data_IF_386188287490
#
_entry.id   IF_386188287490
#
_cell.length_a   1.000
_cell.length_b   1.000
_cell.length_c   1.000
_cell.angle_alpha   90.00
_cell.angle_beta   90.00
_cell.angle_gamma   90.00
#
_symmetry.space_group_name_H-M   'P 1'
#
loop_
_entity.id
_entity.type
_entity.pdbx_description
1 polymer ?
#
# COMPACT_ATOMS: atom_id res chain seq x y z
N UNK A 1 -1.16 -5.99 30.05
CA UNK A 1 -1.60 -5.83 28.72
C UNK A 1 -3.46 -5.81 28.13
N UNK A 2 -4.09 -5.63 29.02
CA UNK A 2 -5.12 -5.56 29.12
C UNK A 2 -6.20 -4.51 29.12
N UNK A 3 -5.89 -3.02 28.27
CA UNK A 3 -6.92 -1.84 28.41
C UNK A 3 -7.28 -1.71 26.57
N UNK A 4 -7.18 -2.81 25.84
CA UNK A 4 -7.53 -2.55 24.86
C UNK A 4 -8.25 -3.48 24.03
N UNK A 5 -9.48 -2.72 24.14
CA UNK A 5 -10.81 -3.74 23.84
C UNK A 5 -10.54 -4.67 22.22
N UNK A 6 -9.93 -5.46 21.82
CA UNK A 6 -10.58 -6.00 20.45
C UNK A 6 -11.80 -5.91 19.65
N UNK A 7 -12.61 -5.13 20.39
CA UNK A 7 -14.07 -5.34 19.28
C UNK A 7 -14.01 -3.55 19.27
N UNK A 8 -14.31 -3.46 17.81
CA UNK A 8 -14.25 -1.99 17.06
C UNK A 8 -15.79 -1.73 17.59
N UNK A 9 -16.19 -0.37 18.05
CA UNK A 9 -17.79 -0.43 17.84
C UNK A 9 -18.09 -0.78 16.33
N UNK A 10 -19.70 -1.01 16.81
CA UNK A 10 -20.49 -1.25 14.93
C UNK A 10 -20.65 -0.22 14.48
N UNK A 11 -20.72 1.12 15.22
CA UNK A 11 -20.89 1.98 14.28
C UNK A 11 -19.41 2.55 13.32
N UNK A 12 -18.40 2.72 13.84
CA UNK A 12 -17.54 2.65 13.67
C UNK A 12 -16.76 1.41 12.57
N UNK A 13 -17.48 0.60 12.60
CA UNK A 13 -17.22 -0.71 11.49
C UNK A 13 -18.32 -0.32 10.62
N UNK A 14 -19.71 0.29 10.67
CA UNK A 14 -20.11 0.45 9.69
C UNK A 14 -20.25 1.63 8.37
N UNK A 15 -19.33 2.62 9.34
CA UNK A 15 -18.80 3.87 8.79
C UNK A 15 -17.89 3.28 7.89
N UNK A 16 -16.86 2.46 8.45
CA UNK A 16 -15.64 2.48 7.15
C UNK A 16 -16.23 1.44 6.24
N UNK A 17 -17.30 0.32 6.15
CA UNK A 17 -17.73 -0.35 5.09
C UNK A 17 -18.87 0.62 4.57
N UNK A 18 -18.96 1.48 4.50
CA UNK A 18 -19.97 2.65 4.04
C UNK A 18 -18.73 3.42 3.39
N UNK A 19 -18.19 3.83 3.70
CA UNK A 19 -17.14 4.50 2.20
C UNK A 19 -16.27 4.17 1.83
N UNK A 20 -15.57 2.55 2.53
CA UNK A 20 -14.91 1.81 1.57
C UNK A 20 -15.81 1.12 -0.01
N UNK A 21 -17.11 0.56 0.68
CA UNK A 21 -18.38 0.39 -0.54
C UNK A 21 -18.29 1.72 -1.76
N UNK A 22 -17.91 3.00 -1.29
CA UNK A 22 -18.45 3.93 -2.01
C UNK A 22 -17.48 4.63 -2.97
N UNK A 23 -15.95 4.09 -2.19
CA UNK A 23 -15.09 4.10 -2.75
C UNK A 23 -14.72 3.58 -3.91
N UNK A 24 -14.64 2.08 -3.52
CA UNK A 24 -14.15 0.90 -3.99
C UNK A 24 -15.31 0.18 -4.91
N UNK A 25 -16.17 -0.54 -4.48
CA UNK A 25 -17.33 -1.43 -4.78
C UNK A 25 -18.08 -0.82 -6.12
N UNK A 26 -18.37 0.63 -5.67
CA UNK A 26 -18.96 1.41 -6.81
C UNK A 26 -17.99 2.21 -7.83
N UNK A 27 -16.86 2.83 -7.98
CA UNK A 27 -16.18 2.36 -9.31
C UNK A 27 -15.68 1.31 -9.80
N UNK A 28 -15.48 -0.20 -9.21
CA UNK A 28 -15.27 -1.04 -9.51
C UNK A 28 -16.32 -1.50 -10.38
N UNK A 29 -17.97 -1.34 -10.26
CA UNK A 29 -18.70 -1.75 -10.76
C UNK A 29 -18.82 -0.88 -11.97
N UNK A 30 -18.64 0.57 -11.92
CA UNK A 30 -18.71 0.96 -12.96
C UNK A 30 -17.80 1.07 -14.55
N UNK A 31 -16.55 0.85 -13.53
CA UNK A 31 -15.30 0.38 -14.91
C UNK A 31 -15.78 -1.31 -15.65
N UNK A 32 -16.36 -1.98 -15.02
CA UNK A 32 -17.07 -3.34 -15.85
C UNK A 32 -18.58 -2.83 -16.81
N UNK A 33 -19.09 -1.81 -16.18
CA UNK A 33 -20.11 -1.52 -17.50
C UNK A 33 -19.61 -0.47 -18.21
N UNK A 34 -18.20 0.15 -18.25
CA UNK A 34 -18.02 1.00 -19.02
C UNK A 34 -16.20 0.06 -19.56
N UNK A 35 -16.24 -1.02 -19.75
CA UNK A 35 -14.71 -1.19 -20.13
C UNK A 35 -14.12 -0.81 -21.24
N UNK A 36 -14.23 0.17 -22.54
CA UNK A 36 -13.93 1.02 -23.16
C UNK A 36 -13.26 1.98 -22.53
N UNK A 37 -13.35 2.87 -21.29
CA UNK A 37 -13.31 3.84 -21.13
C UNK A 37 -12.04 3.21 -19.43
N UNK A 38 -11.32 4.67 -20.04
CA UNK A 38 -9.68 4.43 -18.72
C UNK A 38 -10.37 4.41 -17.50
N UNK A 39 -10.77 4.15 -16.60
CA UNK A 39 -11.67 4.26 -15.24
C UNK A 39 -10.91 3.41 -13.85
N UNK A 40 -9.70 3.97 -13.89
CA UNK A 40 -8.72 3.33 -13.02
C UNK A 40 -9.41 3.44 -11.69
N UNK A 41 -9.61 2.57 -10.30
CA UNK A 41 -10.27 2.69 -9.43
C UNK A 41 -9.47 2.67 -8.25
N UNK A 42 -7.85 2.27 -8.24
CA UNK A 42 -6.63 2.69 -7.41
C UNK A 42 -5.60 3.79 -8.32
N UNK A 43 -5.48 4.76 -7.50
CA UNK A 43 -4.37 5.56 -7.90
C UNK A 43 -3.31 5.62 -6.63
N UNK A 44 -1.83 5.65 -7.19
CA UNK A 44 -1.10 6.31 -6.34
C UNK A 44 -0.27 7.59 -6.58
N UNK A 45 -0.20 8.46 -5.77
CA UNK A 45 -0.08 10.09 -6.38
C UNK A 45 1.65 9.75 -5.45
N UNK A 46 2.04 10.19 -6.43
CA UNK A 46 3.57 10.52 -5.71
C UNK A 46 3.46 11.73 -5.25
N UNK A 47 3.93 11.82 -4.24
CA UNK A 47 4.18 13.05 -3.08
C UNK A 47 5.89 13.91 -3.11
N UNK A 48 6.64 13.18 -2.90
CA UNK A 48 7.69 13.25 -2.75
C UNK A 48 8.56 11.98 -2.98
N UNK A 49 10.02 12.20 -3.58
CA UNK A 49 11.36 11.22 -3.31
C UNK A 49 11.86 11.35 -2.26
N UNK A 50 12.50 12.51 -1.50
CA UNK A 50 12.60 12.18 -0.19
C UNK A 50 12.47 11.69 0.57
N UNK A 51 13.34 11.19 1.82
CA UNK A 51 12.84 10.17 3.23
C UNK A 51 14.10 10.43 4.14
N UNK A 52 13.59 10.77 5.12
CA UNK A 52 14.30 10.09 6.67
C UNK A 52 15.16 9.31 7.25
N UNK A 53 14.90 8.57 6.17
CA UNK A 53 15.39 6.89 6.48
C UNK A 53 16.24 6.48 5.01
N UNK A 54 17.17 5.53 5.48
CA UNK A 54 18.03 4.76 4.41
C UNK A 54 17.74 3.49 4.58
N UNK A 55 16.89 2.88 4.35
CA UNK A 55 16.40 1.36 4.49
C UNK A 55 17.28 0.67 3.17
N UNK A 56 18.07 -0.11 3.60
CA UNK A 56 18.69 -1.44 2.60
C UNK A 56 17.64 -2.05 1.13
N UNK A 57 16.61 -2.39 1.32
CA UNK A 57 15.79 -2.93 -0.10
C UNK A 57 15.11 -1.42 -0.45
N UNK A 58 15.12 -0.27 0.06
CA UNK A 58 14.52 0.35 -0.49
C UNK A 58 15.52 1.54 -1.55
N UNK A 59 14.74 1.58 -2.86
CA UNK A 59 14.89 2.14 -4.35
C UNK A 59 14.57 3.56 -4.48
N UNK A 60 13.68 4.12 -3.50
CA UNK A 60 13.52 5.47 -3.09
C UNK A 60 14.41 6.36 -2.26
N UNK A 61 15.55 5.90 -2.65
CA UNK A 61 16.39 6.54 -1.82
C UNK A 61 17.03 7.85 -2.17
N UNK A 62 17.05 8.67 -0.53
CA UNK A 62 17.98 10.35 -0.78
C UNK A 62 17.85 10.99 -2.08
N UNK A 63 16.77 11.07 -2.45
CA UNK A 63 17.27 12.12 -3.80
C UNK A 63 16.71 13.47 -3.27
N UNK A 64 17.07 14.62 -3.58
CA UNK A 64 16.96 16.14 -2.99
C UNK A 64 16.70 16.39 -4.43
N UNK A 65 15.17 15.99 -4.85
CA UNK A 65 14.28 16.41 -5.85
C UNK A 65 13.36 17.31 -5.25
N UNK A 66 13.11 18.61 -5.91
CA UNK A 66 11.25 18.82 -4.96
C UNK A 66 10.25 18.15 -5.46
N UNK A 67 9.40 17.99 -4.57
CA UNK A 67 8.11 17.36 -4.45
C UNK A 67 7.29 17.97 -5.10
N UNK A 68 5.99 17.27 -5.34
CA UNK A 68 5.09 17.25 -5.94
C UNK A 68 4.50 19.27 -5.34
N UNK A 69 3.69 19.83 -6.66
CA UNK A 69 3.29 21.09 -6.14
C UNK A 69 1.71 21.25 -5.34
N UNK A 70 1.24 21.44 -4.63
CA UNK A 70 -0.08 21.63 -4.29
C UNK A 70 -1.19 21.43 -5.20
N UNK A 71 -0.62 22.58 -6.42
CA UNK A 71 -1.85 23.16 -7.25
C UNK A 71 -1.35 21.39 -7.88
N UNK A 72 -0.44 20.88 -8.49
CA UNK A 72 -0.31 19.52 -8.92
C UNK A 72 -1.01 18.59 -8.56
N UNK A 73 -0.99 18.70 -6.91
CA UNK A 73 -1.42 17.55 -6.73
C UNK A 73 -3.11 18.01 -6.46
N UNK A 74 -3.63 18.62 -6.17
CA UNK A 74 -5.39 19.32 -6.49
C UNK A 74 -5.82 18.93 -7.44
N UNK A 75 -4.65 19.24 -8.68
CA UNK A 75 -5.44 18.98 -9.91
C UNK A 75 -5.37 17.31 -10.87
N UNK A 76 -4.35 16.43 -10.04
CA UNK A 76 -4.09 14.98 -9.95
C UNK A 76 -5.59 14.43 -9.13
N UNK A 77 -6.03 14.99 -7.80
CA UNK A 77 -7.35 14.91 -7.34
C UNK A 77 -8.26 14.96 -8.53
N UNK A 78 -8.69 16.25 -8.93
CA UNK A 78 -9.85 16.42 -9.88
C UNK A 78 -9.80 15.87 -11.23
N UNK A 79 -8.70 15.59 -11.68
CA UNK A 79 -8.40 14.90 -12.56
C UNK A 79 -9.03 13.55 -12.38
N UNK A 80 -8.34 12.58 -11.37
CA UNK A 80 -8.76 11.22 -10.93
C UNK A 80 -10.92 11.50 -10.95
N UNK A 81 -10.59 12.24 -9.81
CA UNK A 81 -12.31 12.73 -9.76
C UNK A 81 -13.32 12.29 -11.14
N UNK A 82 -12.79 12.94 -11.92
CA UNK A 82 -13.75 13.02 -13.04
C UNK A 82 -13.36 11.73 -14.01
N UNK A 83 -12.36 10.86 -14.14
CA UNK A 83 -12.13 9.16 -14.49
C UNK A 83 -13.29 8.29 -13.44
N UNK A 84 -13.69 8.86 -12.67
CA UNK A 84 -14.71 8.07 -11.60
C UNK A 84 -13.75 7.03 -10.36
N UNK A 85 -12.27 7.53 -9.90
CA UNK A 85 -11.59 6.69 -9.47
C UNK A 85 -11.85 7.69 -7.97
N UNK A 86 -12.11 6.87 -6.74
CA UNK A 86 -12.26 7.24 -5.60
C UNK A 86 -11.19 6.64 -4.26
N UNK A 87 -10.31 6.20 -4.68
CA UNK A 87 -9.11 5.62 -3.72
C UNK A 87 -7.85 6.10 -4.10
N UNK A 88 -7.59 6.90 -3.43
CA UNK A 88 -5.94 7.86 -3.48
C UNK A 88 -5.36 6.97 -2.46
N UNK A 89 -3.70 6.17 -2.93
CA UNK A 89 -2.36 6.13 -2.06
C UNK A 89 -1.46 7.16 -2.13
N UNK A 90 -1.09 7.95 -1.38
CA UNK A 90 0.30 8.60 -1.50
C UNK A 90 1.54 7.26 -1.19
N UNK A 91 2.51 8.17 -1.68
CA UNK A 91 3.61 7.31 -2.40
C UNK A 91 5.11 8.38 -2.61
N UNK A 92 5.76 7.55 -2.33
CA UNK A 92 7.26 8.98 -2.39
C UNK A 92 8.21 8.41 -1.49
N UNK A 93 9.07 8.84 -0.97
CA UNK A 93 9.83 9.00 0.03
C UNK A 93 9.29 8.89 1.62
N UNK A 94 9.29 9.47 2.26
CA UNK A 94 8.77 10.16 3.74
C UNK A 94 7.54 11.10 3.55
N UNK A 95 5.87 10.86 3.27
CA UNK A 95 5.45 11.94 3.01
C UNK A 95 5.24 12.62 4.16
N UNK A 96 5.75 12.47 5.47
CA UNK A 96 5.73 13.20 6.59
C UNK A 96 6.61 14.24 6.73
N UNK A 97 7.75 14.06 5.63
CA UNK A 97 8.72 15.58 5.35
C UNK A 97 7.35 16.85 5.26
N UNK A 98 6.40 16.48 4.70
CA UNK A 98 5.82 17.25 4.17
C UNK A 98 4.50 17.74 5.07
N UNK A 99 4.42 17.64 6.26
CA UNK A 99 3.09 17.49 6.91
C UNK A 99 1.84 18.12 6.64
N UNK A 100 1.55 19.38 6.33
CA UNK A 100 1.25 20.65 5.87
C UNK A 100 0.65 20.31 4.84
N UNK A 101 1.18 19.84 3.87
CA UNK A 101 0.97 19.41 2.64
C UNK A 101 0.32 18.38 2.52
N UNK A 102 0.51 17.21 3.47
CA UNK A 102 -0.54 15.75 3.21
C UNK A 102 -1.54 15.97 4.23
N UNK A 103 -1.65 17.45 4.90
CA UNK A 103 -3.13 17.32 5.87
C UNK A 103 -3.91 17.96 4.85
N UNK A 104 -3.21 19.13 3.82
CA UNK A 104 -4.18 20.01 3.26
C UNK A 104 -4.97 19.12 1.82
N UNK A 105 -3.64 17.95 1.41
CA UNK A 105 -4.25 17.39 -0.03
C UNK A 105 -5.01 16.84 0.98
N UNK A 106 -5.23 15.51 1.71
CA UNK A 106 -5.36 14.72 1.79
C UNK A 106 -7.30 15.51 2.71
N UNK A 107 -7.65 16.58 3.09
CA UNK A 107 -8.92 17.74 3.50
C UNK A 107 -9.22 17.78 2.23
N UNK A 108 -8.82 17.96 1.09
CA UNK A 108 -9.26 17.93 -0.38
C UNK A 108 -9.81 17.28 -1.13
N UNK A 109 -8.91 15.96 -1.24
CA UNK A 109 -9.28 14.70 -1.76
C UNK A 109 -10.10 14.17 -0.82
N UNK A 110 -10.63 14.03 0.50
CA UNK A 110 -11.58 13.72 1.49
C UNK A 110 -12.85 14.56 0.80
N UNK A 111 -12.56 15.60 1.11
CA UNK A 111 -13.84 16.77 0.92
C UNK A 111 -14.17 16.39 -1.13
N UNK A 112 -13.61 15.92 -2.08
CA UNK A 112 -14.07 15.44 -3.09
C UNK A 112 -14.31 13.76 -3.48
N UNK A 113 -14.92 13.03 -2.43
CA UNK A 113 -14.72 11.98 -2.07
C UNK A 113 -14.09 10.51 -2.13
N UNK A 114 -12.45 11.07 -2.04
CA UNK A 114 -11.96 10.41 -1.85
C UNK A 114 -11.97 9.28 -0.29
N UNK A 115 -11.54 8.01 -0.92
CA UNK A 115 -10.92 7.21 0.41
C UNK A 115 -8.98 7.57 0.19
N UNK A 116 -8.77 7.92 1.25
CA UNK A 116 -7.56 8.21 1.03
C UNK A 116 -6.32 7.32 2.11
N UNK A 117 -5.14 6.78 1.58
CA UNK A 117 -3.96 5.85 2.05
C UNK A 117 -3.20 6.51 2.11
N UNK A 118 -2.45 7.01 3.68
CA UNK A 118 -1.29 7.63 4.27
C UNK A 118 -0.02 6.52 4.49
N UNK A 119 1.00 6.11 3.79
CA UNK A 119 2.24 5.28 4.24
C UNK A 119 2.79 6.16 4.81
N UNK A 120 3.49 5.76 6.01
CA UNK A 120 4.36 6.46 6.49
C UNK A 120 5.54 5.33 7.34
N UNK A 121 6.30 5.79 7.36
CA UNK A 121 7.51 5.43 8.79
C UNK A 121 7.30 5.65 10.33
N UNK A 122 5.82 6.33 10.11
CA UNK A 122 5.40 6.83 11.46
C UNK A 122 6.48 8.03 12.52
N UNK A 123 8.00 7.62 12.20
CA UNK A 123 8.84 8.85 12.94
C UNK A 123 8.47 10.27 12.50
N UNK A 124 7.92 10.59 12.31
CA UNK A 124 7.97 12.14 12.05
C UNK A 124 6.37 12.67 12.56
N UNK A 125 5.59 11.06 13.05
CA UNK A 125 4.01 11.05 13.56
C UNK A 125 4.08 11.51 14.73
N UNK A 126 3.53 13.03 15.07
CA UNK A 126 3.60 13.35 16.63
C UNK A 126 1.69 13.10 16.70
N UNK A 127 1.34 13.16 18.40
CA UNK A 127 0.18 13.48 18.74
C UNK A 127 -0.60 14.55 17.98
N UNK A 128 -0.08 15.83 17.51
CA UNK A 128 -0.84 16.89 16.83
C UNK A 128 -0.99 16.56 15.66
N UNK A 129 0.03 15.93 14.92
CA UNK A 129 -0.63 15.61 13.25
C UNK A 129 -1.41 14.13 12.91
N UNK A 130 -1.44 13.47 14.19
CA UNK A 130 -2.34 12.24 14.15
C UNK A 130 -3.77 13.01 14.21
N UNK A 131 -3.81 13.93 15.37
CA UNK A 131 -5.09 14.35 15.27
C UNK A 131 -5.57 15.65 14.01
N UNK A 132 -4.90 15.98 13.36
CA UNK A 132 -4.70 17.35 12.21
C UNK A 132 -5.37 16.10 10.80
N UNK A 133 -4.28 14.91 10.86
CA UNK A 133 -5.12 14.05 9.59
C UNK A 133 -6.14 13.82 9.98
N UNK A 134 -6.41 12.50 10.81
CA UNK A 134 -7.44 12.57 11.71
C UNK A 134 -8.68 13.00 11.11
N UNK A 135 -8.93 14.44 11.69
CA UNK A 135 -9.68 15.52 11.46
C UNK A 135 -9.58 15.69 10.03
N UNK A 136 -8.80 15.68 9.00
CA UNK A 136 -9.15 15.77 7.92
C UNK A 136 -9.37 14.76 6.84
N UNK A 137 -9.90 13.68 7.72
CA UNK A 137 -10.47 12.64 7.50
C UNK A 137 -9.99 11.28 6.62
N UNK A 138 -8.51 11.21 6.99
CA UNK A 138 -7.56 10.15 6.40
C UNK A 138 -8.72 8.79 6.10
N UNK A 139 -8.51 7.49 5.28
CA UNK A 139 -9.14 6.81 5.67
C UNK A 139 -8.01 5.70 6.39
N UNK A 140 -7.18 5.20 5.84
CA UNK A 140 -6.13 4.39 6.50
C UNK A 140 -4.76 5.13 6.50
N UNK A 141 -4.12 4.97 7.86
CA UNK A 141 -2.77 5.35 7.87
C UNK A 141 -1.63 3.81 8.32
N UNK A 142 -1.11 3.59 7.17
CA UNK A 142 -0.23 2.34 6.50
C UNK A 142 1.02 2.53 7.50
N UNK A 143 1.22 1.59 8.52
CA UNK A 143 2.67 2.14 9.25
C UNK A 143 3.78 0.99 8.65
N UNK A 144 4.47 1.15 8.49
CA UNK A 144 5.69 0.70 7.49
C UNK A 144 6.79 0.10 8.93
N UNK A 145 6.95 -1.01 9.06
CA UNK A 145 7.39 -1.55 10.69
C UNK A 145 7.81 -2.93 10.14
N UNK A 146 9.35 -3.14 10.14
CA UNK A 146 10.32 -4.04 9.40
C UNK A 146 10.34 -5.19 11.10
N UNK A 147 10.23 -3.99 12.04
CA UNK A 147 10.94 -5.22 13.47
C UNK A 147 10.35 -4.94 14.23
N UNK A 148 11.25 -5.34 15.49
CA UNK A 148 10.28 -4.68 16.29
C UNK A 148 11.54 -4.11 17.41
N UNK A 149 13.07 -3.96 16.59
CA UNK A 149 14.31 -3.74 17.74
C UNK A 149 14.91 -3.34 16.70
N UNK A 150 15.63 -2.58 17.06
CA UNK A 150 16.40 -1.76 16.05
C UNK A 150 17.49 -3.06 15.27
N UNK A 151 17.68 -3.31 13.86
CA UNK A 151 18.27 -4.12 12.74
C UNK A 151 19.16 -3.75 12.09
N UNK A 152 20.56 -3.61 11.71
CA UNK A 152 21.31 -3.27 10.90
C UNK A 152 20.76 -3.02 9.54
N UNK A 153 20.68 -2.01 8.28
CA UNK A 153 19.96 -2.16 7.32
C UNK A 153 18.50 -1.92 7.90
N UNK A 154 17.86 -2.24 8.92
CA UNK A 154 16.50 -2.11 8.76
C UNK A 154 15.73 -1.02 10.04
N UNK A 155 15.85 0.37 9.56
CA UNK A 155 15.78 1.68 10.30
C UNK A 155 14.29 1.63 10.93
N UNK A 156 13.13 0.84 10.42
CA UNK A 156 11.51 0.62 10.70
C UNK A 156 11.24 -0.26 11.52
N UNK A 157 11.65 0.42 12.96
CA UNK A 157 11.38 -0.99 14.17
C UNK A 157 10.50 -0.04 15.07
N UNK A 158 9.29 -1.34 15.76
CA UNK A 158 8.57 -0.90 16.52
C UNK A 158 8.54 0.08 17.55
N UNK A 159 9.72 -0.16 18.63
CA UNK A 159 10.11 0.19 19.65
C UNK A 159 10.81 1.43 19.53
N UNK A 160 10.79 1.77 18.32
CA UNK A 160 11.39 3.63 17.68
C UNK A 160 9.84 4.25 18.17
N UNK A 161 8.89 3.75 17.29
CA UNK A 161 7.71 4.92 17.31
C UNK A 161 6.41 4.00 18.42
N UNK A 162 6.76 3.27 19.17
CA UNK A 162 6.00 2.95 20.05
C UNK A 162 4.80 3.72 20.96
N UNK A 163 5.60 5.32 21.42
CA UNK A 163 4.04 6.20 21.51
C UNK A 163 3.14 7.23 20.82
N UNK A 164 3.73 7.41 19.72
CA UNK A 164 3.38 7.39 18.43
C UNK A 164 2.19 6.33 18.27
N UNK A 165 2.56 5.02 17.83
CA UNK A 165 1.66 3.74 17.64
C UNK A 165 0.32 3.78 18.39
N UNK A 166 1.10 3.78 19.94
CA UNK A 166 0.00 3.65 21.02
C UNK A 166 -0.96 4.84 21.30
N UNK A 167 -0.32 6.22 20.67
CA UNK A 167 -1.48 6.95 20.43
C UNK A 167 -2.40 7.25 19.40
N UNK A 168 -1.87 6.71 18.17
CA UNK A 168 -2.57 6.63 16.86
C UNK A 168 -3.72 5.41 16.74
N UNK A 169 -3.51 4.18 17.78
CA UNK A 169 -4.32 3.24 18.34
C UNK A 169 -5.98 4.19 19.00
N UNK A 170 -5.33 4.67 19.56
CA UNK A 170 -6.21 5.47 20.75
C UNK A 170 -7.04 6.42 19.88
N UNK A 171 -6.56 6.88 19.07
CA UNK A 171 -7.54 7.94 18.16
C UNK A 171 -7.73 6.92 17.11
N UNK A 172 -8.02 6.02 16.24
CA UNK A 172 -8.57 5.59 15.43
C UNK A 172 -9.94 5.22 15.42
N UNK A 173 -10.66 5.01 16.60
CA UNK A 173 -11.89 5.04 16.83
C UNK A 173 -12.49 6.48 17.30
N UNK A 174 -12.03 7.08 17.67
CA UNK A 174 -12.24 8.96 17.05
C UNK A 174 -12.56 9.45 15.77
N UNK A 175 -11.36 9.09 15.10
CA UNK A 175 -11.50 9.65 13.68
C UNK A 175 -11.68 8.90 12.69
N UNK A 176 -12.27 7.17 13.15
CA UNK A 176 -12.80 6.94 11.82
C UNK A 176 -11.72 6.02 11.18
N UNK A 177 -10.53 6.35 11.51
CA UNK A 177 -9.26 5.75 10.35
C UNK A 177 -9.18 4.04 10.33
N UNK A 178 -8.49 4.02 9.85
CA UNK A 178 -7.83 2.37 9.88
C UNK A 178 -6.36 2.13 9.84
N UNK A 179 -6.13 1.93 10.97
CA UNK A 179 -4.45 1.59 10.85
C UNK A 179 -3.84 -0.20 10.58
N UNK A 180 -2.89 -0.52 9.64
CA UNK A 180 -2.09 -1.96 9.53
C UNK A 180 -0.87 -1.64 9.53
N UNK A 181 0.08 -2.62 9.75
CA UNK A 181 1.15 -2.54 9.67
C UNK A 181 1.76 -2.95 8.07
N UNK A 182 2.37 -2.30 7.39
CA UNK A 182 3.47 -2.81 6.14
C UNK A 182 4.46 -3.28 6.33
N UNK A 183 4.90 -4.25 6.31
CA UNK A 183 5.92 -5.52 6.71
C UNK A 183 6.84 -6.08 5.51
N UNK A 184 7.78 -5.37 5.17
CA UNK A 184 8.56 -5.89 4.21
C UNK A 184 9.36 -7.63 4.82
N UNK A 185 9.24 -8.25 4.05
CA UNK A 185 10.17 -9.88 4.68
C UNK A 185 11.43 -9.34 3.96
N UNK A 186 12.63 -9.73 5.09
CA UNK A 186 13.66 -9.47 4.71
C UNK A 186 14.60 -11.16 4.89
N UNK A 187 15.57 -11.53 4.97
CA UNK A 187 16.48 -12.20 5.11
C UNK A 187 16.46 -12.31 6.90
N UNK A 188 16.59 -11.04 7.49
CA UNK A 188 16.83 -10.51 8.80
C UNK A 188 15.69 -10.32 10.05
N UNK A 189 14.52 -10.62 8.98
CA UNK A 189 13.51 -10.02 10.29
C UNK A 189 12.08 -11.36 10.40
N UNK A 190 12.65 -12.54 9.79
CA UNK A 190 11.78 -13.67 9.95
C UNK A 190 10.80 -13.82 11.44
N UNK A 191 11.81 -13.61 12.65
CA UNK A 191 11.16 -13.60 13.99
C UNK A 191 10.37 -12.30 14.25
N UNK A 192 11.03 -11.21 13.79
CA UNK A 192 10.26 -9.92 14.08
C UNK A 192 8.82 -9.98 13.08
N UNK A 193 8.55 -10.51 12.19
CA UNK A 193 7.54 -10.34 11.31
C UNK A 193 6.44 -11.68 12.24
N UNK A 194 6.94 -12.63 12.79
CA UNK A 194 5.57 -12.76 13.39
C UNK A 194 5.34 -12.72 14.77
N UNK A 195 6.31 -11.21 15.41
CA UNK A 195 6.13 -10.93 16.82
C UNK A 195 4.81 -10.00 16.44
N UNK A 196 5.69 -8.93 14.85
CA UNK A 196 4.17 -7.52 14.63
C UNK A 196 3.31 -8.65 14.40
N UNK A 197 2.63 -9.51 13.24
CA UNK A 197 1.80 -10.69 13.16
C UNK A 197 0.83 -10.28 14.52
N UNK A 198 1.69 -10.70 15.75
CA UNK A 198 1.04 -11.16 16.71
C UNK A 198 0.57 -9.81 17.61
N UNK A 199 1.32 -9.00 17.32
CA UNK A 199 1.19 -7.94 18.16
C UNK A 199 -0.08 -7.04 17.24
N UNK A 200 -0.34 -7.11 15.76
CA UNK A 200 -1.02 -6.23 15.22
C UNK A 200 -2.53 -7.11 15.52
N UNK A 201 -2.71 -8.51 15.48
CA UNK A 201 -3.51 -9.21 16.33
C UNK A 201 -3.82 -8.38 17.16
N UNK A 202 -3.37 -8.74 18.50
CA UNK A 202 -3.61 -8.12 20.03
C UNK A 202 -4.54 -7.32 20.02
N UNK A 203 -4.13 -5.88 18.75
CA UNK A 203 -4.36 -4.80 18.77
C UNK A 203 -5.70 -4.03 17.86
N UNK A 204 -6.09 -5.58 17.23
CA UNK A 204 -7.39 -5.62 16.23
C UNK A 204 -6.91 -4.77 14.43
N UNK A 205 -5.18 -4.76 14.65
CA UNK A 205 -5.35 -3.81 12.77
C UNK A 205 -4.56 -4.95 11.75
N UNK A 206 -4.69 -5.05 10.69
CA UNK A 206 -4.12 -5.68 9.71
C UNK A 206 -2.83 -5.43 9.92
N UNK A 207 -2.32 -6.53 8.90
CA UNK A 207 -0.86 -6.09 8.36
C UNK A 207 -1.20 -6.65 6.71
N UNK A 208 -0.09 -6.20 6.35
CA UNK A 208 0.31 -6.17 4.59
C UNK A 208 1.84 -6.68 4.56
N UNK A 209 2.08 -7.64 4.08
CA UNK A 209 3.47 -8.11 3.67
C UNK A 209 3.72 -7.82 2.18
N UNK A 210 4.96 -7.47 2.04
CA UNK A 210 5.86 -7.44 0.80
C UNK A 210 7.35 -8.54 0.85
N UNK A 211 7.17 -8.25 -0.44
CA UNK A 211 8.31 -9.18 -0.66
C UNK A 211 9.36 -8.25 -1.53
N UNK A 212 11.11 -7.49 -1.71
CA UNK A 212 11.71 -7.09 -2.16
C UNK A 212 11.60 -7.44 -3.51
N UNK A 213 11.46 -6.90 -4.49
CA UNK A 213 11.12 -7.05 -5.59
C UNK A 213 12.27 -6.63 -7.04
N UNK A 214 12.77 -7.07 -7.60
CA UNK A 214 13.84 -6.63 -8.94
C UNK A 214 13.18 -5.70 -9.25
N UNK A 215 13.87 -4.79 -9.65
CA UNK A 215 13.16 -3.67 -10.58
C UNK A 215 13.33 -3.87 -12.07
N UNK A 216 12.07 -4.22 -12.81
CA UNK A 216 12.47 -5.09 -14.33
C UNK A 216 13.29 -3.98 -15.19
N UNK A 217 13.14 -2.92 -15.09
CA UNK A 217 13.93 -1.76 -15.49
C UNK A 217 15.19 -1.17 -15.01
N UNK A 218 16.36 -1.15 -15.54
CA UNK A 218 17.12 -0.40 -14.61
C UNK A 218 16.94 1.01 -14.93
N UNK A 219 17.26 1.35 -13.66
CA UNK A 219 16.81 3.29 -13.57
C UNK A 219 18.13 4.03 -13.30
N UNK A 220 18.34 5.31 -13.70
CA UNK A 220 19.28 5.91 -13.77
C UNK A 220 19.60 6.15 -12.33
N UNK A 221 18.33 6.23 -11.90
CA UNK A 221 17.96 7.40 -10.44
C UNK A 221 17.67 6.21 -9.73
N UNK A 222 17.83 4.94 -9.78
CA UNK A 222 17.21 4.03 -8.47
C UNK A 222 18.68 3.44 -8.25
N UNK A 223 19.20 4.02 -7.13
CA UNK A 223 20.64 3.65 -6.64
C UNK A 223 20.27 1.84 -6.25
N UNK A 224 21.34 0.88 -7.02
CA UNK A 224 21.74 -0.21 -6.52
C UNK A 224 20.94 -0.39 -5.26
N UNK A 225 20.49 -1.26 -4.79
CA UNK A 225 20.27 -2.28 -3.94
C UNK A 225 21.41 -3.24 -3.62
N UNK A 226 21.37 -3.16 -2.03
CA UNK A 226 22.60 -3.81 -1.03
C UNK A 226 22.24 -4.94 -1.45
N UNK A 227 23.32 -6.29 -1.72
CA UNK A 227 23.49 -7.53 -2.11
C UNK A 227 22.01 -8.11 -0.83
N UNK A 228 22.65 -7.61 0.38
CA UNK A 228 21.80 -8.25 1.43
C UNK A 228 20.26 -7.94 1.63
N UNK A 229 19.52 -6.66 0.40
CA UNK A 229 18.41 -6.73 0.21
C UNK A 229 17.57 -7.87 -0.11
N UNK A 230 18.18 -8.81 -1.08
CA UNK A 230 17.73 -9.96 -1.76
C UNK A 230 17.66 -11.42 -0.78
N UNK A 231 16.26 -11.86 -1.13
CA UNK A 231 16.48 -13.31 -0.39
C UNK A 231 17.03 -14.43 -1.10
N UNK A 232 18.15 -15.09 -0.41
CA UNK A 232 19.14 -15.81 -1.13
C UNK A 232 18.96 -17.16 -1.22
N UNK A 233 19.20 -18.39 -1.99
CA UNK A 233 18.83 -19.96 -1.68
C UNK A 233 18.78 -20.25 0.46
N UNK A 234 19.87 -19.67 0.63
CA UNK A 234 19.81 -20.22 2.47
C UNK A 234 18.95 -19.86 3.08
N UNK A 235 17.86 -18.69 3.04
CA UNK A 235 17.11 -18.34 3.65
C UNK A 235 15.55 -18.97 3.10
N UNK A 236 15.62 -19.77 1.79
CA UNK A 236 14.42 -20.24 1.38
C UNK A 236 13.38 -21.37 2.32
N UNK A 237 14.16 -21.78 2.92
CA UNK A 237 13.28 -22.78 4.16
C UNK A 237 12.87 -21.84 4.95
N UNK A 238 13.68 -21.05 6.19
CA UNK A 238 13.16 -20.10 6.98
C UNK A 238 11.77 -19.00 6.32
N UNK A 239 12.54 -19.24 4.98
CA UNK A 239 10.69 -18.12 4.48
C UNK A 239 9.51 -19.06 3.99
N UNK A 240 9.74 -19.92 3.88
CA UNK A 240 8.93 -21.05 3.66
C UNK A 240 8.06 -21.30 4.97
N UNK A 241 8.69 -21.72 5.56
CA UNK A 241 8.22 -21.77 7.43
C UNK A 241 7.30 -20.39 7.69
N UNK A 242 7.51 -18.90 7.28
CA UNK A 242 7.04 -18.07 7.65
C UNK A 242 6.23 -18.03 6.81
N UNK A 243 6.05 -18.07 5.86
CA UNK A 243 4.60 -17.90 4.66
C UNK A 243 3.80 -19.23 5.25
N UNK A 244 4.11 -20.08 5.25
CA UNK A 244 3.26 -21.33 5.88
C UNK A 244 1.98 -21.08 7.20
N UNK A 245 2.81 -20.25 8.20
CA UNK A 245 2.87 -19.87 9.12
C UNK A 245 1.75 -18.83 9.31
N UNK A 246 2.30 -17.64 7.98
CA UNK A 246 1.53 -16.74 7.95
C UNK A 246 -0.43 -17.10 6.96
N UNK A 247 -0.21 -18.07 6.40
CA UNK A 247 -1.14 -18.56 5.69
C UNK A 247 -2.13 -19.03 6.85
N UNK A 248 -1.35 -20.55 8.04
CA UNK A 248 -2.14 -20.79 9.24
C UNK A 248 -2.98 -19.72 9.85
N UNK A 249 -2.41 -18.48 10.01
CA UNK A 249 -2.78 -17.12 11.29
C UNK A 249 -3.49 -16.31 9.88
N UNK A 250 -3.88 -16.15 8.33
CA UNK A 250 -4.98 -15.84 7.97
C UNK A 250 -6.04 -16.74 8.10
N UNK A 251 -5.93 -18.09 8.05
CA UNK A 251 -7.36 -19.15 7.90
C UNK A 251 -7.61 -18.93 9.19
N UNK A 252 -6.73 -18.73 10.60
CA UNK A 252 -7.13 -18.69 12.13
C UNK A 252 -7.79 -17.35 11.98
N UNK A 253 -7.95 -16.38 10.99
CA UNK A 253 -8.66 -14.81 11.34
C UNK A 253 -7.97 -13.90 11.33
N UNK A 254 -6.40 -13.95 11.29
CA UNK A 254 -5.89 -12.90 11.48
C UNK A 254 -5.64 -12.19 10.28
N UNK A 255 -6.35 -10.71 10.44
CA UNK A 255 -6.41 -9.40 9.57
C UNK A 255 -5.62 -9.80 8.40
N UNK A 256 -5.12 -9.84 7.25
CA UNK A 256 -4.27 -10.03 6.28
C UNK A 256 -4.49 -9.34 5.44
N UNK A 257 -3.70 -7.99 4.57
CA UNK A 257 -4.57 -7.84 3.21
C UNK A 257 -3.88 -8.37 1.88
N UNK A 258 -3.31 -9.12 2.60
CA UNK A 258 -2.52 -10.40 1.58
C UNK A 258 -3.66 -11.67 1.46
N UNK A 259 -4.45 -12.08 0.21
CA UNK A 259 -4.96 -13.27 0.01
C UNK A 259 -3.86 -14.34 0.38
N UNK A 260 -4.41 -15.60 0.55
CA UNK A 260 -3.93 -17.06 0.95
C UNK A 260 -2.96 -17.18 -0.47
N UNK A 261 -4.10 -16.75 -1.72
CA UNK A 261 -3.29 -17.09 -2.94
C UNK A 261 -1.43 -16.25 -3.39
N UNK A 262 -1.91 -14.90 -2.42
CA UNK A 262 -0.69 -13.99 -2.70
C UNK A 262 0.52 -14.51 -1.83
N UNK A 263 0.23 -14.58 -0.93
CA UNK A 263 1.14 -15.41 0.49
C UNK A 263 1.61 -16.65 -0.25
N UNK A 264 0.79 -17.88 -0.66
CA UNK A 264 1.52 -19.13 -1.51
C UNK A 264 2.29 -19.03 -2.57
N UNK A 265 2.46 -17.55 -3.34
CA UNK A 265 2.66 -17.55 -4.31
C UNK A 265 4.28 -16.10 -4.20
N UNK A 266 4.35 -15.94 -3.01
CA UNK A 266 5.94 -15.47 -2.78
C UNK A 266 7.01 -16.79 -2.53
N UNK A 267 6.85 -18.15 -2.22
CA UNK A 267 7.50 -19.31 -2.65
C UNK A 267 7.98 -19.46 -3.67
N UNK A 268 7.20 -19.52 -4.85
CA UNK A 268 7.66 -19.37 -6.43
C UNK A 268 8.48 -18.17 -6.43
N UNK A 269 7.92 -16.98 -5.96
CA UNK A 269 8.45 -15.76 -6.36
C UNK A 269 10.15 -15.43 -5.78
N UNK A 270 10.36 -16.11 -4.56
CA UNK A 270 11.57 -15.73 -4.49
C UNK A 270 12.73 -16.84 -5.15
N UNK A 271 12.41 -18.18 -5.52
CA UNK A 271 13.02 -19.14 -6.29
C UNK A 271 12.89 -18.14 -7.94
N UNK A 272 12.62 -17.61 -8.19
CA UNK A 272 12.21 -16.63 -9.51
C UNK A 272 11.64 -17.48 -10.89
N UNK A 273 10.75 -18.57 -10.47
CA UNK A 273 9.93 -19.37 -11.15
C UNK A 273 8.17 -19.25 -10.67
N UNK A 274 8.14 -17.48 -10.54
CA UNK A 274 6.55 -17.50 -10.52
C UNK A 274 5.87 -17.86 -11.95
N UNK A 275 5.07 -18.19 -12.04
CA UNK A 275 4.27 -18.10 -13.07
C UNK A 275 3.42 -16.94 -13.19
N UNK A 276 3.27 -16.70 -14.62
CA UNK A 276 2.69 -15.30 -14.79
C UNK A 276 1.49 -15.01 -14.39
N UNK A 277 0.93 -14.10 -14.36
CA UNK A 277 -0.12 -13.82 -13.62
C UNK A 277 -0.96 -12.11 -14.32
N UNK A 278 -2.25 -12.19 -14.10
CA UNK A 278 -2.81 -11.25 -15.24
C UNK A 278 -2.95 -9.76 -14.53
N UNK A 279 -1.70 -8.87 -14.64
CA UNK A 279 -1.33 -7.69 -14.13
C UNK A 279 -2.60 -6.43 -14.95
N UNK A 280 -3.17 -5.91 -13.93
CA UNK A 280 -3.97 -5.12 -14.20
C UNK A 280 -3.48 -3.45 -14.25
N UNK A 281 -2.04 -3.16 -13.95
CA UNK A 281 -1.43 -1.79 -13.85
C UNK A 281 -1.97 -0.86 -15.16
N UNK A 282 -1.73 -0.16 -15.41
CA UNK A 282 -1.81 0.85 -16.44
C UNK A 282 -3.83 0.83 -16.95
N UNK A 283 -4.43 -0.02 -16.30
CA UNK A 283 -5.88 -0.27 -16.36
C UNK A 283 -6.84 0.06 -15.35
N UNK A 284 -6.34 -0.46 -14.13
CA UNK A 284 -7.07 -0.24 -13.06
C UNK A 284 -6.78 0.21 -11.46
N UNK A 285 -5.14 0.29 -11.77
CA UNK A 285 -4.40 1.11 -11.24
C UNK A 285 -3.37 1.54 -11.84
N UNK A 286 -3.29 2.75 -11.51
CA UNK A 286 -1.88 3.53 -11.79
C UNK A 286 -1.47 4.30 -11.22
N UNK A 287 0.01 4.93 -11.42
CA UNK A 287 0.68 6.22 -10.72
C UNK A 287 0.95 7.18 -11.32
N UNK A 288 0.57 8.31 -10.70
CA UNK A 288 1.13 10.21 -10.83
C UNK A 288 2.35 9.94 -10.28
N UNK A 289 3.14 10.30 -11.04
CA UNK A 289 4.66 11.17 -10.93
C UNK A 289 4.71 12.51 -10.27
N UNK A 290 6.05 13.26 -9.65
CA UNK A 290 5.39 14.44 -9.00
C UNK A 290 5.34 15.65 -9.81
N UNK A 291 5.32 15.58 -11.57
CA UNK A 291 5.05 16.50 -12.35
C UNK A 291 3.47 16.39 -12.50
N UNK A 292 3.11 15.13 -12.46
CA UNK A 292 1.44 14.92 -13.08
C UNK A 292 1.75 14.06 -14.62
N UNK A 293 2.32 13.88 -14.88
CA UNK A 293 2.80 12.89 -15.61
C UNK A 293 2.49 11.08 -14.78
N UNK A 294 1.96 10.59 -15.92
CA UNK A 294 1.75 9.11 -15.73
C UNK A 294 2.56 7.44 -15.89
N UNK A 295 2.82 6.91 -14.70
CA UNK A 295 3.60 5.75 -14.85
C UNK A 295 2.30 4.45 -14.89
N UNK A 296 2.45 3.23 -15.51
CA UNK A 296 1.73 2.02 -15.36
C UNK A 296 1.04 1.55 -13.92
N UNK A 297 2.55 1.45 -13.70
CA UNK A 297 3.32 0.78 -11.83
C UNK A 297 4.50 1.69 -11.53
N UNK A 298 4.48 1.30 -10.30
CA UNK A 298 5.87 1.25 -9.20
C UNK A 298 7.11 1.20 -10.01
N UNK A 299 7.09 0.11 -10.77
CA UNK A 299 8.10 -0.58 -11.42
C UNK A 299 8.82 0.22 -12.39
N UNK A 300 7.52 0.99 -13.04
CA UNK A 300 7.55 1.60 -14.39
C UNK A 300 7.75 3.35 -14.12
N UNK A 301 7.90 3.89 -12.56
CA UNK A 301 8.11 4.89 -12.51
C UNK A 301 9.05 5.73 -13.29
N UNK A 302 10.29 5.26 -13.12
CA UNK A 302 11.36 6.19 -13.99
C UNK A 302 11.47 5.62 -15.66
N UNK A 303 10.47 5.31 -16.16
CA UNK A 303 10.70 4.51 -17.57
C UNK A 303 10.78 6.08 -18.16
N UNK A 304 11.32 6.30 -18.90
CA UNK A 304 11.41 7.42 -20.32
C UNK A 304 10.33 7.15 -21.01
N UNK A 305 9.38 6.71 -21.08
CA UNK A 305 8.11 6.36 -22.00
C UNK A 305 7.07 7.25 -21.51
N UNK A 306 6.42 7.87 -22.66
CA UNK A 306 5.40 9.00 -22.65
C UNK A 306 4.19 8.18 -22.18
N UNK A 307 3.34 8.28 -20.76
CA UNK A 307 2.51 7.29 -21.00
C UNK A 307 1.29 8.75 -20.52
N UNK A 308 1.70 9.93 -20.66
CA UNK A 308 0.54 10.77 -20.63
C UNK A 308 0.56 11.47 -19.16
N UNK A 309 -0.52 12.27 -19.28
CA UNK A 309 -0.30 13.18 -17.70
C UNK A 309 -1.49 13.46 -17.53
N UNK A 310 -2.08 14.28 -16.09
CA UNK A 310 -3.09 14.94 -15.95
C UNK A 310 -3.97 15.95 -16.99
N UNK A 311 -2.85 16.55 -17.58
CA UNK A 311 -3.15 17.56 -18.30
C UNK A 311 -3.75 17.04 -19.88
N UNK A 312 -3.10 16.21 -20.18
CA UNK A 312 -3.08 15.28 -21.88
C UNK A 312 -4.09 14.46 -21.88
N UNK A 313 -4.33 13.70 -20.56
CA UNK A 313 -4.89 12.11 -20.65
C UNK A 313 -3.76 10.97 -20.46
N UNK A 314 -4.24 9.88 -20.47
CA UNK A 314 -3.24 8.68 -20.28
C UNK A 314 -3.46 8.50 -22.39
N UNK A 315 -1.93 7.39 -22.12
CA UNK A 315 -1.58 7.27 -23.41
C UNK A 315 -1.21 5.52 -23.16
N UNK A 316 -2.03 5.13 -22.48
CA UNK A 316 -1.67 4.21 -21.82
C UNK A 316 -2.43 2.56 -22.92
N UNK A 317 -1.68 2.44 -24.27
CA UNK A 317 -1.78 1.37 -25.44
C UNK A 317 -1.42 -0.22 -24.69
N UNK A 318 -2.92 -1.07 -24.96
CA UNK A 318 -2.58 -2.12 -24.27
C UNK A 318 -1.75 -3.29 -24.83
N UNK A 319 -1.17 -2.98 -26.56
CA UNK A 319 -0.54 -4.35 -27.02
C UNK A 319 1.45 -3.62 -26.34
N UNK A 320 1.54 -2.13 -26.11
CA UNK A 320 2.59 -1.64 -25.21
C UNK A 320 2.63 -2.26 -24.04
N UNK A 321 1.24 -2.17 -23.37
CA UNK A 321 1.42 -2.45 -21.77
C UNK A 321 1.34 -4.30 -21.98
N UNK A 322 0.82 -5.09 -23.23
CA UNK A 322 1.50 -6.07 -22.75
C UNK A 322 2.33 -7.00 -23.09
N UNK A 323 3.43 -6.26 -24.07
CA UNK A 323 4.39 -6.70 -24.38
C UNK A 323 5.43 -6.18 -22.63
N UNK A 324 5.68 -5.08 -22.36
CA UNK A 324 6.40 -5.16 -21.13
C UNK A 324 5.57 -5.77 -19.68
N UNK A 325 3.94 -6.51 -19.51
CA UNK A 325 3.97 -7.21 -18.69
C UNK A 325 4.28 -8.68 -18.66
N UNK A 326 4.94 -9.38 -20.24
CA UNK A 326 5.31 -10.79 -20.36
C UNK A 326 6.34 -10.79 -19.92
N UNK A 327 7.45 -9.50 -19.94
CA UNK A 327 9.05 -9.77 -18.94
C UNK A 327 9.06 -9.10 -17.64
N UNK A 328 8.08 -8.54 -17.17
CA UNK A 328 7.54 -8.00 -15.67
C UNK A 328 7.17 -9.24 -14.82
N UNK A 329 5.93 -9.64 -15.05
CA UNK A 329 5.16 -10.68 -14.14
C UNK A 329 5.34 -11.92 -13.56
N UNK A 330 6.83 -11.97 -14.39
CA UNK A 330 7.43 -13.71 -13.51
C UNK A 330 8.30 -13.06 -12.57
N UNK A 331 8.90 -12.07 -12.59
CA UNK A 331 9.86 -11.19 -11.55
C UNK A 331 8.89 -10.33 -10.51
N UNK A 332 7.51 -9.99 -10.38
CA UNK A 332 7.01 -9.04 -9.71
C UNK A 332 6.03 -9.46 -9.24
N UNK A 333 5.81 -9.69 -8.13
CA UNK A 333 4.91 -9.81 -6.90
C UNK A 333 3.91 -8.96 -6.39
N UNK A 334 4.47 -7.59 -6.89
CA UNK A 334 3.70 -6.34 -6.43
C UNK A 334 2.15 -6.52 -5.37
N UNK A 335 2.17 -6.79 -4.12
CA UNK A 335 1.10 -6.71 -3.07
C UNK A 335 -0.01 -5.65 -3.96
N UNK A 336 0.19 -4.28 -4.40
CA UNK A 336 -0.81 -3.20 -4.84
C UNK A 336 -1.68 -3.87 -5.80
N UNK A 337 -0.63 -4.35 -7.01
CA UNK A 337 -0.80 -4.96 -8.41
C UNK A 337 -1.75 -6.30 -8.49
N UNK A 338 -0.52 -7.32 -7.37
CA UNK A 338 -1.64 -8.90 -7.59
C UNK A 338 -3.05 -8.69 -7.04
N UNK A 339 -2.86 -8.22 -5.76
CA UNK A 339 -4.43 -7.74 -4.82
C UNK A 339 -4.89 -7.59 -5.63
N UNK A 340 -4.71 -6.05 -6.43
CA UNK A 340 -6.00 -5.75 -7.25
C UNK A 340 -6.41 -6.27 -8.10
N UNK A 341 -5.69 -7.21 -9.00
CA UNK A 341 -5.64 -8.42 -10.14
C UNK A 341 -6.77 -9.37 -9.25
N UNK A 342 -6.55 -10.21 -8.25
CA UNK A 342 -6.98 -11.41 -7.31
C UNK A 342 -8.70 -10.56 -7.51
N UNK A 343 -8.68 -9.62 -6.49
CA UNK A 343 -9.98 -9.06 -5.98
C UNK A 343 -10.69 -8.54 -6.98
N UNK A 344 -10.28 -8.21 -8.10
CA UNK A 344 -11.27 -7.96 -9.14
C UNK A 344 -11.52 -8.89 -10.33
N UNK A 345 -10.87 -10.04 -10.32
CA UNK A 345 -11.11 -11.16 -11.12
C UNK A 345 -13.25 -11.10 -11.21
N UNK A 346 -13.70 -11.59 -9.75
CA UNK A 346 -14.82 -11.65 -9.49
C UNK A 346 -15.22 -10.51 -8.50
N UNK A 347 -17.02 -9.90 -8.97
CA UNK A 347 -17.61 -9.33 -8.36
C UNK A 347 -17.70 -10.24 -6.68
N UNK A 348 -17.90 -11.55 -6.81
CA UNK A 348 -18.00 -12.18 -5.32
C UNK A 348 -16.72 -11.94 -4.47
N UNK A 349 -15.40 -11.94 -5.13
CA UNK A 349 -14.25 -11.85 -4.30
C UNK A 349 -14.12 -10.16 -3.97
N UNK A 350 -14.65 -9.33 -4.96
CA UNK A 350 -14.40 -7.61 -4.80
C UNK A 350 -15.47 -7.78 -3.56
N UNK A 351 -16.63 -7.87 -3.40
CA UNK A 351 -17.57 -8.24 -2.31
C UNK A 351 -17.07 -8.75 -1.08
N UNK A 352 -16.69 -9.98 -0.92
CA UNK A 352 -15.85 -10.44 0.43
C UNK A 352 -14.69 -9.39 0.58
N UNK A 353 -13.86 -9.21 -0.20
CA UNK A 353 -12.69 -8.69 0.21
C UNK A 353 -12.90 -7.04 1.12
N UNK A 354 -14.02 -6.74 0.15
CA UNK A 354 -14.87 -5.30 1.19
C UNK A 354 -15.05 -5.57 2.43
N UNK A 355 -16.14 -6.73 2.35
CA UNK A 355 -16.47 -7.18 3.36
C UNK A 355 -15.49 -7.52 4.70
N UNK A 356 -14.38 -8.50 4.14
CA UNK A 356 -13.48 -8.80 5.07
C UNK A 356 -12.50 -7.42 5.83
N UNK A 357 -12.13 -6.57 4.85
CA UNK A 357 -11.74 -5.54 5.13
C UNK A 357 -12.34 -4.26 5.91
N UNK A 358 -13.50 -4.39 5.30
CA UNK A 358 -14.25 -3.12 6.26
C UNK A 358 -15.13 -3.88 7.54
N UNK A 359 -15.51 -4.96 7.55
CA UNK A 359 -15.99 -6.41 8.12
C UNK A 359 -14.44 -6.85 9.27
N UNK A 360 -13.73 -6.99 9.17
CA UNK A 360 -12.28 -7.81 9.64
C UNK A 360 -11.76 -6.56 11.09
N UNK A 361 -11.97 -5.15 10.80
CA UNK A 361 -11.81 -4.15 11.48
C UNK A 361 -13.25 -4.47 12.70
N UNK A 362 -14.18 -5.60 12.07
CA UNK A 362 -15.48 -5.76 12.89
C UNK A 362 -15.80 -7.13 12.98
N UNK A 363 -14.98 -8.29 12.35
CA UNK A 363 -14.95 -9.96 13.37
C UNK A 363 -13.46 -9.93 13.91
N UNK A 364 -13.47 -9.35 15.19
CA UNK A 364 -12.76 -10.26 16.15
C UNK A 364 -13.61 -11.03 16.34
N UNK A 365 -13.10 -12.77 15.61
CA UNK A 365 -14.00 -13.52 16.38
C UNK A 365 -14.35 -13.82 17.82
N UNK A 366 -15.57 -14.11 17.18
CA UNK A 366 -16.43 -15.01 18.83
C UNK A 366 -15.50 -15.99 19.59
#
# INVERSE_FOLDING_TARGET
MSRYSKKHSRKYQLWNFSRAYRSWFVPYVNSKIHPKQFRPYLSFLYTDLNCNLNCHYCYSRGKDIQGMTLGTAKDAVNWLKSTGCRVLAYMGGEPLLRKNFIIELTRYAVDNGFFVYLPTNGILMDEAFIDAIGKAGVSVINLAVDCIDRHQGIPKYLNRIKPQFEYLIQQQKKYNFITFFNINITQHNVKDVKALTEIAHAYGIATDYHINEPPPIEYRDYKHLYEGAWITPAEFRAIDALVDWLIEKNLEGYVMVNSVEHLREMKPFIRGVLDPWPCQAGKMSMVIRLDGSFAPCFELYGSDEDWGSIYEGPKFDPDRLSKIKQRCTPTCLSTCNFQVCHYTSSFLFTFQWLAKHAYSSVLGTS
#
